data_IF_261723232067
#
_entry.id   IF_261723232067
#
_cell.length_a   1.000
_cell.length_b   1.000
_cell.length_c   1.000
_cell.angle_alpha   90.00
_cell.angle_beta   90.00
_cell.angle_gamma   90.00
#
_symmetry.space_group_name_H-M   'P 1'
#
loop_
_entity.id
_entity.type
_entity.pdbx_description
1 polymer ?
#
# COMPACT_ATOMS: atom_id res chain seq x y z
N UNK A 1 -18.75 8.58 2.07
CA UNK A 1 -17.32 8.00 1.71
C UNK A 1 -16.49 7.64 3.09
N UNK A 2 -15.68 6.29 2.95
CA UNK A 2 -14.91 5.71 4.35
C UNK A 2 -13.74 6.07 4.37
N UNK A 3 -13.41 6.82 5.75
CA UNK A 3 -11.70 7.21 5.90
C UNK A 3 -10.62 5.81 5.66
N UNK A 4 -9.71 5.82 5.31
CA UNK A 4 -8.24 5.64 5.47
C UNK A 4 -7.89 5.37 6.97
N UNK A 5 -8.22 4.66 7.60
CA UNK A 5 -7.25 3.88 9.00
C UNK A 5 -7.00 3.10 9.23
N UNK A 6 -5.72 3.75 9.88
CA UNK A 6 -4.55 2.49 10.20
C UNK A 6 -5.04 2.12 11.29
N UNK A 7 -5.11 0.63 12.13
CA UNK A 7 -5.08 0.05 13.07
C UNK A 7 -3.32 -0.19 13.57
N UNK A 8 -3.22 -1.01 14.78
CA UNK A 8 -2.07 -1.77 15.46
C UNK A 8 -1.28 -2.73 14.16
N UNK A 9 -2.41 -3.45 13.22
CA UNK A 9 -2.21 -3.98 12.07
C UNK A 9 -1.64 -3.86 10.79
N UNK A 10 -1.75 -1.92 10.83
CA UNK A 10 -1.66 -1.38 9.11
C UNK A 10 -3.17 -0.94 8.84
N UNK A 11 -3.76 -1.06 7.81
CA UNK A 11 -4.60 -0.72 7.21
C UNK A 11 -6.00 -2.37 6.93
N UNK A 12 -6.94 -2.36 6.88
CA UNK A 12 -7.64 -2.91 6.61
C UNK A 12 -9.19 -2.53 6.13
N UNK A 13 -9.63 -3.72 5.11
CA UNK A 13 -11.04 -3.28 4.30
C UNK A 13 -11.77 -4.38 4.25
N UNK A 14 -12.84 -4.34 3.46
CA UNK A 14 -13.18 -4.81 2.57
C UNK A 14 -12.80 -5.17 1.19
N UNK A 15 -12.36 -6.10 0.67
CA UNK A 15 -11.91 -5.99 -1.22
C UNK A 15 -12.86 -5.72 -2.39
N UNK A 16 -12.68 -4.69 -2.70
CA UNK A 16 -13.74 -4.05 -3.69
C UNK A 16 -14.67 -3.29 -3.06
N UNK A 17 -14.77 -2.91 -2.03
CA UNK A 17 -15.51 -1.46 -1.30
C UNK A 17 -14.71 -0.91 -0.71
N UNK A 18 -13.81 -1.10 0.31
CA UNK A 18 -13.03 -0.13 1.12
C UNK A 18 -11.34 -0.02 0.56
N UNK A 19 -11.14 -1.78 0.39
CA UNK A 19 -9.91 -2.00 -0.11
C UNK A 19 -9.91 -1.98 -1.78
N UNK A 20 -9.54 -0.79 -2.49
CA UNK A 20 -9.78 -0.65 -3.56
C UNK A 20 -8.53 -0.18 -4.27
N UNK A 21 -8.08 -0.62 -6.16
CA UNK A 21 -6.82 -0.37 -6.63
C UNK A 21 -6.47 0.99 -6.12
N UNK A 22 -7.55 2.02 -6.01
CA UNK A 22 -6.94 3.75 -6.19
C UNK A 22 -6.48 3.80 -4.28
N UNK A 23 -7.00 3.34 -3.58
CA UNK A 23 -6.42 3.59 -2.51
C UNK A 23 -5.80 2.86 -1.69
N UNK A 24 -5.66 1.70 -2.75
CA UNK A 24 -4.22 1.02 -2.41
C UNK A 24 -2.89 2.31 -2.59
N UNK A 25 -3.12 2.96 -3.78
CA UNK A 25 -2.73 3.66 -4.97
C UNK A 25 -2.16 4.93 -3.37
N UNK A 26 -3.11 5.36 -3.09
CA UNK A 26 -2.83 6.71 -1.76
C UNK A 26 -2.11 6.33 -0.88
N UNK A 27 -1.96 5.00 -0.05
CA UNK A 27 -1.80 4.87 0.68
C UNK A 27 -0.11 4.15 0.75
N UNK A 28 0.22 4.03 -0.80
CA UNK A 28 1.48 3.22 -1.21
C UNK A 28 2.44 4.36 -1.56
N UNK A 29 1.49 5.63 -2.40
CA UNK A 29 2.18 6.95 -2.56
C UNK A 29 2.44 7.84 -1.01
N UNK A 30 1.78 7.47 -0.26
CA UNK A 30 1.90 8.23 1.24
C UNK A 30 2.90 7.43 2.30
N UNK A 31 3.32 6.06 1.74
CA UNK A 31 4.65 5.79 2.69
C UNK A 31 6.14 6.05 1.43
N UNK A 32 6.04 6.09 0.64
CA UNK A 32 6.71 6.61 -0.60
C UNK A 32 7.04 7.83 -0.36
N UNK A 33 6.26 8.86 -0.21
CA UNK A 33 6.85 10.16 0.59
C UNK A 33 7.28 10.23 1.70
N UNK A 34 7.09 9.34 3.11
CA UNK A 34 7.71 9.00 4.01
C UNK A 34 8.96 8.73 4.34
N UNK A 35 8.97 7.44 3.30
CA UNK A 35 10.40 6.90 3.26
C UNK A 35 11.56 8.07 2.61
N UNK A 36 10.91 8.88 1.89
CA UNK A 36 11.97 10.12 0.75
C UNK A 36 12.08 11.00 2.11
N UNK A 37 11.07 11.52 3.05
CA UNK A 37 11.25 12.34 3.99
C UNK A 37 12.44 11.92 5.32
N UNK A 38 12.08 10.69 5.29
CA UNK A 38 13.16 10.34 6.53
C UNK A 38 14.51 9.76 5.65
N UNK A 39 15.16 10.12 4.67
CA UNK A 39 16.11 9.87 3.65
C UNK A 39 16.13 8.64 4.07
N UNK A 40 15.65 7.22 3.69
CA UNK A 40 15.90 5.83 3.68
C UNK A 40 15.42 5.46 2.35
N UNK A 41 15.09 6.23 1.55
CA UNK A 41 14.07 5.58 0.03
C UNK A 41 15.46 4.35 -0.66
N UNK A 42 16.79 4.89 -0.70
CA UNK A 42 17.69 4.43 -1.10
C UNK A 42 17.92 2.90 -0.60
N UNK A 43 17.16 2.49 0.73
CA UNK A 43 17.61 1.38 0.98
C UNK A 43 16.58 0.11 0.86
N UNK A 44 16.10 0.55 0.06
CA UNK A 44 15.20 -0.50 -0.88
C UNK A 44 13.98 -0.78 -0.02
N UNK A 45 13.15 -1.72 -0.74
CA UNK A 45 11.33 -1.86 -0.04
C UNK A 45 11.44 -3.44 -0.50
N UNK A 46 11.14 -4.16 0.29
CA UNK A 46 10.19 -5.34 0.41
C UNK A 46 8.70 -5.46 0.36
N UNK A 47 8.45 -5.86 -0.76
CA UNK A 47 6.76 -6.14 -1.29
C UNK A 47 6.52 -7.58 -1.37
N UNK A 48 5.69 -7.94 -0.55
CA UNK A 48 5.11 -9.29 -0.40
C UNK A 48 3.16 -9.03 -0.50
N UNK A 49 2.68 -10.38 -0.81
CA UNK A 49 1.46 -10.75 -0.27
C UNK A 49 1.01 -12.06 0.01
N UNK A 50 -0.24 -12.40 0.39
CA UNK A 50 -0.52 -13.25 0.36
C UNK A 50 -1.27 -14.12 -0.76
N UNK A 51 -2.27 -15.46 -0.32
CA UNK A 51 -3.04 -16.27 -1.41
C UNK A 51 -4.62 -15.19 -1.39
N UNK A 52 -4.71 -14.23 -0.82
CA UNK A 52 -6.15 -13.52 -1.08
C UNK A 52 -6.45 -13.14 -2.35
N UNK A 53 -7.26 -12.79 -2.94
CA UNK A 53 -7.56 -12.46 -4.21
C UNK A 53 -7.18 -10.94 -4.50
N UNK A 54 -7.10 -10.83 -5.40
CA UNK A 54 -6.39 -9.37 -5.64
C UNK A 54 -5.04 -9.31 -4.94
N UNK A 55 -4.55 -9.62 -4.47
CA UNK A 55 -3.11 -9.69 -3.65
C UNK A 55 -1.66 -9.55 -4.79
N UNK A 56 -1.89 -10.18 -5.34
CA UNK A 56 -0.86 -9.72 -6.90
C UNK A 56 -0.94 -8.97 -7.40
N UNK A 57 -2.40 -8.28 -7.45
CA UNK A 57 -2.12 -6.67 -8.39
C UNK A 57 -2.43 -5.54 -7.72
N UNK A 58 -2.88 -5.89 -6.31
CA UNK A 58 -2.10 -5.22 -5.32
C UNK A 58 -0.26 -4.83 -5.18
N UNK A 59 -0.26 -6.35 -5.11
CA UNK A 59 1.88 -5.67 -4.56
C UNK A 59 2.30 -5.50 -5.96
N UNK A 60 1.80 -5.86 -7.31
CA UNK A 60 2.35 -5.41 -8.39
C UNK A 60 1.80 -3.89 -9.07
N UNK A 61 1.08 -3.18 -8.50
CA UNK A 61 0.44 -1.76 -8.13
C UNK A 61 1.86 -1.46 -7.00
N UNK A 62 1.73 -1.74 -5.77
CA UNK A 62 2.68 -0.88 -5.07
C UNK A 62 4.19 -1.41 -5.82
N UNK A 63 4.45 -1.80 -6.12
CA UNK A 63 5.87 -1.78 -7.25
C UNK A 63 6.11 -0.87 -7.78
N UNK A 64 4.92 -0.48 -8.90
CA UNK A 64 5.07 0.49 -9.87
C UNK A 64 5.35 1.70 -9.38
N UNK A 65 4.90 1.76 -7.97
CA UNK A 65 4.84 3.34 -7.23
C UNK A 65 6.20 3.71 -6.30
N UNK A 66 6.91 3.09 -6.38
CA UNK A 66 7.74 2.75 -5.71
C UNK A 66 9.41 2.29 -6.74
N UNK A 67 8.78 2.23 -8.35
CA UNK A 67 10.02 2.62 -9.21
C UNK A 67 10.49 3.82 -9.77
#
# INVERSE_FOLDING_TARGET
MNQIKFGTSGWRGIIGEEFTLERVRVVVQAIADYLTKEGIKDKGIIIGHDSRFMGEWYSKEAVKIFS
#
